data_IF_561889426203
#
_entry.id   IF_561889426203
#
_cell.length_a   1.000
_cell.length_b   1.000
_cell.length_c   1.000
_cell.angle_alpha   90.00
_cell.angle_beta   90.00
_cell.angle_gamma   90.00
#
_symmetry.space_group_name_H-M   'P 1'
#
loop_
_entity.id
_entity.type
_entity.pdbx_description
1 polymer ?
#
# COMPACT_ATOMS: atom_id res chain seq x y z
N UNK A 1 -0.69 12.81 -73.16
CA UNK A 1 -0.12 10.96 -72.16
C UNK A 1 0.73 11.09 -71.06
N UNK A 2 0.84 11.82 -69.97
CA UNK A 2 1.56 12.14 -69.25
C UNK A 2 1.72 10.86 -67.73
N UNK A 3 2.85 10.09 -67.90
CA UNK A 3 2.67 8.36 -66.91
C UNK A 3 3.22 9.19 -65.63
N UNK A 4 2.62 9.08 -64.66
CA UNK A 4 2.89 9.59 -63.63
C UNK A 4 3.92 8.45 -62.60
N UNK A 5 5.14 9.14 -62.21
CA UNK A 5 6.02 7.82 -61.85
C UNK A 5 5.46 7.53 -60.03
N UNK A 6 5.33 6.24 -60.41
CA UNK A 6 4.64 5.32 -59.15
C UNK A 6 5.88 5.02 -57.92
N UNK A 7 5.70 6.22 -57.18
CA UNK A 7 6.46 5.68 -55.69
C UNK A 7 6.43 4.33 -55.01
N UNK A 8 7.49 4.06 -55.73
CA UNK A 8 7.62 2.53 -54.97
C UNK A 8 7.63 2.51 -53.50
N UNK A 9 6.61 1.82 -52.79
CA UNK A 9 6.55 1.62 -51.18
C UNK A 9 8.11 0.68 -50.92
N UNK A 10 8.79 1.34 -50.00
CA UNK A 10 10.02 0.59 -49.28
C UNK A 10 9.61 -0.04 -48.51
N UNK A 11 9.79 -1.38 -48.90
CA UNK A 11 9.54 -2.48 -47.61
C UNK A 11 10.69 -2.68 -46.81
N UNK A 12 10.06 -3.60 -45.59
CA UNK A 12 11.51 -3.96 -44.87
C UNK A 12 11.78 -5.46 -45.14
N UNK A 13 12.52 -5.14 -44.70
CA UNK A 13 13.53 -6.80 -45.39
C UNK A 13 13.27 -7.65 -44.33
N UNK A 14 13.15 -8.48 -44.55
CA UNK A 14 12.55 -10.41 -43.49
C UNK A 14 13.99 -10.15 -42.34
N UNK A 15 15.19 -10.21 -42.50
CA UNK A 15 16.61 -9.38 -41.86
C UNK A 15 16.27 -8.47 -40.72
N UNK A 16 15.66 -7.23 -41.52
CA UNK A 16 15.17 -6.22 -40.51
C UNK A 16 14.03 -6.09 -39.70
N UNK A 17 13.42 -6.79 -40.04
CA UNK A 17 12.14 -7.21 -38.78
C UNK A 17 12.57 -8.49 -37.72
N UNK A 18 13.88 -9.32 -38.37
CA UNK A 18 14.42 -9.87 -36.94
C UNK A 18 15.15 -9.51 -36.43
N UNK A 19 16.05 -8.83 -36.75
CA UNK A 19 17.15 -7.79 -35.87
C UNK A 19 15.99 -6.58 -34.96
N UNK A 20 15.60 -5.69 -35.61
CA UNK A 20 14.54 -5.23 -34.67
C UNK A 20 13.62 -5.86 -33.65
N UNK A 21 13.08 -7.11 -33.98
CA UNK A 21 12.21 -7.39 -32.74
C UNK A 21 13.71 -8.68 -31.88
N UNK A 22 14.41 -8.81 -32.19
CA UNK A 22 15.77 -9.04 -31.40
C UNK A 22 16.28 -8.31 -30.39
N UNK A 23 16.45 -7.30 -30.55
CA UNK A 23 16.50 -5.62 -29.77
C UNK A 23 15.61 -5.35 -29.40
N UNK A 24 14.54 -6.01 -29.52
CA UNK A 24 13.11 -5.53 -28.71
C UNK A 24 13.34 -6.45 -27.10
N UNK A 25 13.81 -7.70 -27.63
CA UNK A 25 13.84 -8.84 -26.83
C UNK A 25 14.39 -8.59 -25.73
N UNK A 26 15.35 -8.28 -25.99
CA UNK A 26 16.87 -7.66 -25.30
C UNK A 26 16.62 -7.02 -24.68
N UNK A 27 15.77 -5.77 -24.62
CA UNK A 27 15.56 -4.17 -24.26
C UNK A 27 14.53 -4.77 -23.10
N UNK A 28 13.45 -5.98 -23.73
CA UNK A 28 12.28 -6.08 -22.58
C UNK A 28 12.65 -7.40 -21.37
N UNK A 29 14.14 -8.02 -21.46
CA UNK A 29 14.07 -8.67 -20.47
C UNK A 29 15.18 -7.58 -19.52
N UNK A 30 15.73 -6.72 -19.96
CA UNK A 30 16.60 -5.80 -19.15
C UNK A 30 15.89 -5.39 -18.34
N UNK A 31 14.36 -4.33 -18.85
CA UNK A 31 13.48 -3.54 -18.40
C UNK A 31 12.67 -4.25 -17.72
N UNK A 32 12.31 -5.15 -17.88
CA UNK A 32 11.28 -5.59 -16.89
C UNK A 32 11.50 -6.25 -15.52
N UNK A 33 12.56 -6.25 -14.73
CA UNK A 33 13.29 -6.54 -13.34
C UNK A 33 13.04 -4.68 -12.64
N UNK A 34 13.47 -3.82 -13.79
CA UNK A 34 13.39 -2.45 -12.89
C UNK A 34 11.97 -1.96 -12.63
N UNK A 35 11.05 -2.53 -14.03
CA UNK A 35 9.71 -1.91 -13.73
C UNK A 35 9.03 -2.40 -12.37
N UNK A 36 9.30 -3.79 -11.87
CA UNK A 36 8.86 -4.37 -10.87
C UNK A 36 9.52 -4.06 -9.28
N UNK A 37 10.49 -3.54 -9.62
CA UNK A 37 11.53 -2.98 -8.25
C UNK A 37 10.75 -1.12 -7.97
N UNK A 38 10.10 -0.53 -9.30
CA UNK A 38 9.76 0.40 -9.30
C UNK A 38 8.33 0.68 -8.66
N UNK A 39 7.51 -0.51 -9.12
CA UNK A 39 6.27 -0.72 -8.62
C UNK A 39 5.71 -1.29 -7.16
N UNK A 40 7.03 -2.25 -6.91
CA UNK A 40 7.24 -2.87 -5.27
C UNK A 40 7.36 -0.81 -4.60
N UNK A 41 7.98 -0.29 -4.97
CA UNK A 41 8.59 0.93 -4.33
C UNK A 41 7.42 1.60 -4.27
N UNK A 42 6.57 1.81 -5.20
CA UNK A 42 5.22 2.96 -4.86
C UNK A 42 4.44 2.03 -3.81
N UNK A 43 4.59 0.85 -3.99
CA UNK A 43 3.29 0.10 -2.87
C UNK A 43 3.71 0.71 -1.22
N UNK A 44 4.81 0.26 -1.10
CA UNK A 44 5.69 0.45 0.09
C UNK A 44 5.59 2.17 0.52
N UNK A 45 5.63 3.36 -0.78
CA UNK A 45 5.35 4.03 -0.56
C UNK A 45 3.78 4.74 -0.35
N UNK A 46 3.23 4.14 -1.13
CA UNK A 46 1.55 4.22 -0.70
C UNK A 46 1.11 3.54 0.82
N UNK A 47 1.43 2.49 1.78
CA UNK A 47 1.20 2.07 2.79
C UNK A 47 1.80 2.94 3.76
N UNK A 48 3.17 3.42 3.60
CA UNK A 48 3.57 4.17 4.42
C UNK A 48 2.66 5.81 4.65
N UNK A 49 2.43 6.35 3.28
CA UNK A 49 1.80 7.20 3.24
C UNK A 49 0.05 7.13 3.96
N UNK A 50 -0.38 6.16 4.17
CA UNK A 50 -1.83 5.79 4.36
C UNK A 50 -1.87 5.67 5.85
N UNK A 51 -0.28 5.26 5.99
CA UNK A 51 -0.40 4.87 7.95
C UNK A 51 -0.18 5.79 8.57
N UNK A 52 0.76 6.85 7.91
CA UNK A 52 1.30 8.31 8.22
C UNK A 52 -0.50 9.04 8.65
N UNK A 53 -1.23 8.78 7.36
CA UNK A 53 -3.01 9.42 7.43
C UNK A 53 -3.25 9.14 8.10
N UNK A 54 -3.41 7.98 8.71
CA UNK A 54 -4.49 6.75 9.63
C UNK A 54 -4.14 7.99 10.95
N UNK A 55 -2.64 7.48 11.58
CA UNK A 55 -2.14 8.04 12.67
C UNK A 55 -2.22 9.97 12.85
N UNK A 56 -2.40 10.69 12.12
CA UNK A 56 -3.23 12.14 12.02
C UNK A 56 -4.16 12.15 11.71
N UNK A 57 -5.59 11.46 11.45
CA UNK A 57 -6.53 11.35 11.86
C UNK A 57 -6.91 10.89 12.66
N UNK A 58 -6.05 9.74 13.55
CA UNK A 58 -6.44 9.15 15.03
C UNK A 58 -5.99 10.24 16.16
N UNK A 59 -5.20 10.91 15.89
CA UNK A 59 -4.50 12.28 16.80
C UNK A 59 -5.83 13.39 16.91
N UNK A 60 -6.14 13.61 15.57
CA UNK A 60 -6.36 14.87 14.95
C UNK A 60 -8.31 14.28 15.84
N UNK A 61 -8.66 13.47 15.73
CA UNK A 61 -9.60 12.81 16.35
C UNK A 61 -10.63 12.86 17.50
N UNK A 62 -8.73 12.26 18.47
CA UNK A 62 -8.78 12.29 19.93
C UNK A 62 -8.34 13.40 20.61
N UNK A 63 -7.77 14.47 19.69
CA UNK A 63 -7.90 16.22 19.99
C UNK A 63 -9.42 16.51 20.19
N UNK A 64 -10.04 16.75 19.02
CA UNK A 64 -11.57 17.02 19.05
C UNK A 64 -12.14 16.50 20.38
N UNK A 65 -12.17 14.87 20.83
CA UNK A 65 -13.27 14.48 21.64
C UNK A 65 -12.72 14.94 22.77
N UNK A 66 -11.75 14.58 23.04
CA UNK A 66 -11.33 14.14 24.07
C UNK A 66 -10.84 13.26 24.78
N UNK A 67 -11.19 12.05 24.07
CA UNK A 67 -10.97 10.34 24.04
C UNK A 67 -10.07 9.83 23.45
N UNK A 68 -9.38 8.82 23.64
CA UNK A 68 -8.77 7.71 23.38
C UNK A 68 -8.70 7.43 21.93
N UNK A 69 -7.74 7.81 20.90
CA UNK A 69 -8.20 6.80 19.64
C UNK A 69 -7.11 5.79 19.34
N UNK A 70 -7.38 4.97 18.79
CA UNK A 70 -6.69 3.75 19.05
C UNK A 70 -6.28 3.32 17.44
N UNK A 71 -5.45 3.31 17.19
CA UNK A 71 -4.72 2.33 15.88
C UNK A 71 -4.51 1.01 16.22
N UNK A 72 -5.10 0.12 15.60
CA UNK A 72 -4.67 -1.42 15.85
C UNK A 72 -5.01 -2.54 14.40
N UNK A 73 -3.91 -3.30 14.18
CA UNK A 73 -3.67 -4.58 13.39
C UNK A 73 -5.58 -4.97 13.38
N UNK A 74 -5.91 -5.30 12.41
CA UNK A 74 -6.85 -5.67 12.03
C UNK A 74 -7.40 -5.87 10.49
N UNK A 75 -7.75 -7.42 10.57
CA UNK A 75 -8.21 -8.08 9.16
C UNK A 75 -9.39 -7.65 8.57
N UNK A 76 -10.14 -7.62 9.17
CA UNK A 76 -11.92 -7.46 9.28
C UNK A 76 -12.60 -6.13 9.65
N UNK A 77 -12.10 -5.43 10.19
CA UNK A 77 -12.41 -3.81 10.32
C UNK A 77 -13.37 -3.94 11.72
N UNK A 78 -13.00 -5.12 12.26
CA UNK A 78 -14.08 -5.54 13.62
C UNK A 78 -13.29 -5.81 14.84
N UNK A 79 -12.29 -6.35 14.53
CA UNK A 79 -11.47 -7.07 15.63
C UNK A 79 -10.06 -6.75 15.55
N UNK A 80 -9.42 -6.85 16.88
CA UNK A 80 -8.17 -6.42 17.46
C UNK A 80 -7.35 -7.80 17.18
N UNK A 81 -6.24 -7.34 15.75
CA UNK A 81 -5.86 -8.73 15.37
C UNK A 81 -3.98 -8.67 16.32
N UNK A 82 -3.08 -9.21 15.37
CA UNK A 82 -1.96 -8.64 15.98
C UNK A 82 -1.03 -8.33 14.45
N UNK A 83 -1.49 -8.57 13.50
CA UNK A 83 -1.08 -8.90 11.92
C UNK A 83 -1.06 -7.33 11.39
N UNK A 84 -0.28 -6.79 11.44
CA UNK A 84 -0.26 -4.94 10.80
C UNK A 84 -0.28 -5.70 8.80
N UNK A 85 0.59 -6.44 8.55
CA UNK A 85 -0.18 -6.71 6.77
C UNK A 85 -1.27 -6.89 6.62
N UNK A 86 -2.57 -7.46 7.41
CA UNK A 86 -3.62 -7.91 7.47
C UNK A 86 -4.36 -6.54 6.90
N UNK A 87 -3.92 -5.30 7.34
CA UNK A 87 -4.85 -3.83 7.57
C UNK A 87 -4.56 -3.43 9.20
N UNK A 88 -5.35 -2.06 9.12
CA UNK A 88 -5.61 -1.62 10.49
C UNK A 88 -6.80 -0.93 10.58
N UNK A 89 -7.01 -0.56 12.13
CA UNK A 89 -8.47 -0.30 11.98
C UNK A 89 -7.89 1.26 13.29
N UNK A 90 -8.99 2.17 12.64
CA UNK A 90 -9.04 3.53 13.51
C UNK A 90 -10.11 3.65 14.14
N UNK A 91 -10.26 3.39 15.54
CA UNK A 91 -11.62 3.53 16.48
C UNK A 91 -11.11 4.51 17.57
N UNK A 92 -12.32 5.72 17.98
CA UNK A 92 -12.70 6.13 19.12
C UNK A 92 -13.10 5.26 20.20
N UNK A 93 -11.97 5.37 21.77
CA UNK A 93 -12.55 4.15 22.87
C UNK A 93 -13.33 5.56 23.71
N UNK A 94 -14.40 4.59 23.48
CA UNK A 94 -15.48 5.56 23.99
C UNK A 94 -15.59 5.36 25.57
N UNK A 95 -15.18 4.33 26.09
CA UNK A 95 -15.47 3.88 27.29
C UNK A 95 -14.20 3.51 28.52
N UNK A 96 -12.72 3.20 27.60
CA UNK A 96 -11.64 3.06 28.12
C UNK A 96 -11.18 1.82 28.50
N UNK A 97 -11.79 1.01 27.49
CA UNK A 97 -11.38 -0.62 28.00
C UNK A 97 -10.65 -0.57 27.12
N UNK A 98 -9.91 0.42 25.92
CA UNK A 98 -8.94 -0.66 25.37
C UNK A 98 -8.96 -1.66 24.50
N UNK A 99 -10.25 -2.02 24.22
CA UNK A 99 -11.00 -3.28 23.28
C UNK A 99 -11.76 -2.17 21.99
N UNK A 100 -12.27 -3.23 21.23
CA UNK A 100 -13.23 -2.53 20.32
C UNK A 100 -14.22 -3.35 20.43
N UNK A 101 -15.49 -2.69 21.02
CA UNK A 101 -16.70 -3.07 20.94
C UNK A 101 -17.65 -1.97 20.47
N UNK A 102 -18.70 -2.70 20.48
CA UNK A 102 -20.02 -2.22 19.67
C UNK A 102 -20.38 -0.59 20.35
N UNK A 103 -19.67 -0.22 21.39
CA UNK A 103 -19.97 1.02 22.63
C UNK A 103 -18.74 2.36 21.54
N UNK A 104 -18.09 2.14 20.80
CA UNK A 104 -17.15 2.16 19.67
C UNK A 104 -17.06 3.31 18.77
N UNK A 105 -16.44 4.03 18.34
CA UNK A 105 -16.48 4.65 16.69
C UNK A 105 -15.92 4.22 16.05
N UNK A 106 -15.75 3.60 15.21
CA UNK A 106 -14.62 3.33 14.13
C UNK A 106 -14.82 4.67 13.17
N UNK A 107 -13.48 5.26 13.21
CA UNK A 107 -13.36 6.27 12.44
C UNK A 107 -12.67 5.25 10.78
N UNK A 108 -11.59 4.45 10.75
CA UNK A 108 -11.20 4.07 9.56
C UNK A 108 -10.98 3.02 9.28
N UNK A 109 -10.83 1.71 8.18
CA UNK A 109 -10.92 0.90 8.18
C UNK A 109 -9.60 0.25 7.05
N UNK A 110 -8.51 0.77 7.26
CA UNK A 110 -7.48 0.23 5.81
C UNK A 110 -7.54 -1.38 5.62
N UNK A 111 -7.59 -1.67 4.33
CA UNK A 111 -7.78 -3.15 3.87
C UNK A 111 -5.83 -3.84 4.05
N UNK A 112 -5.96 -5.07 3.57
CA UNK A 112 -4.61 -5.82 3.42
C UNK A 112 -3.59 -5.15 2.66
N UNK A 113 -2.71 -4.76 3.32
CA UNK A 113 -1.39 -3.66 2.54
C UNK A 113 -1.04 -5.11 1.29
N UNK A 114 -0.36 -4.25 0.40
CA UNK A 114 -0.23 -5.15 -1.19
C UNK A 114 0.91 -6.38 -0.94
N UNK A 115 1.16 -6.86 -1.78
CA UNK A 115 1.80 -8.46 -1.22
C UNK A 115 3.44 -7.92 -1.32
N UNK A 116 3.82 -7.25 -1.84
CA UNK A 116 4.96 -6.47 -2.04
C UNK A 116 5.76 -6.17 -0.67
N UNK A 117 4.53 -6.30 0.50
CA UNK A 117 4.85 -5.47 1.48
C UNK A 117 4.79 -6.62 2.61
N UNK A 118 5.86 -6.92 3.07
CA UNK A 118 6.17 -8.75 3.50
C UNK A 118 6.02 -8.82 5.36
N UNK A 119 6.04 -7.19 5.46
CA UNK A 119 6.25 -6.86 7.05
C UNK A 119 5.84 -5.27 7.43
N UNK A 120 5.05 -5.16 8.25
CA UNK A 120 4.90 -3.95 8.65
C UNK A 120 5.51 -3.90 10.34
N UNK A 121 6.57 -3.35 10.75
CA UNK A 121 7.20 -3.73 11.95
C UNK A 121 7.15 -2.49 12.76
N UNK A 122 6.73 -2.42 13.85
CA UNK A 122 7.49 -1.23 14.52
C UNK A 122 7.82 -1.56 16.37
N UNK A 123 8.79 -1.08 16.89
CA UNK A 123 8.81 -1.07 17.85
C UNK A 123 8.14 0.13 18.96
N UNK A 124 7.60 -0.32 19.68
CA UNK A 124 6.86 0.56 20.59
C UNK A 124 7.79 0.65 21.79
N UNK A 125 7.28 1.65 22.48
CA UNK A 125 7.82 1.79 24.27
C UNK A 125 6.63 0.68 25.06
N UNK A 126 7.21 0.11 26.53
CA UNK A 126 6.24 -0.52 26.99
C UNK A 126 5.31 0.78 27.47
N UNK A 127 4.12 0.00 27.20
CA UNK A 127 2.50 1.28 27.45
C UNK A 127 1.78 1.49 25.90
N UNK A 128 2.73 0.80 24.82
CA UNK A 128 1.65 0.83 23.42
C UNK A 128 1.91 -0.49 23.04
N UNK A 129 1.37 -1.37 24.06
CA UNK A 129 1.63 -3.07 23.83
C UNK A 129 0.21 -3.23 24.37
N UNK A 130 -0.83 -4.33 24.32
CA UNK A 130 -1.72 -4.50 25.19
C UNK A 130 -1.12 -5.69 26.13
N UNK A 131 -2.02 -6.45 26.89
CA UNK A 131 -2.18 -7.44 27.85
C UNK A 131 -1.09 -8.81 27.33
N UNK A 132 -1.33 -8.97 26.37
CA UNK A 132 -0.86 -9.75 25.18
C UNK A 132 0.39 -9.65 24.58
N UNK A 133 1.01 -8.41 25.11
CA UNK A 133 2.05 -7.81 23.74
C UNK A 133 2.09 -7.60 22.47
N UNK A 134 0.74 -7.38 21.82
CA UNK A 134 0.25 -6.83 20.59
C UNK A 134 0.53 -5.21 20.75
N UNK A 135 1.05 -4.90 19.87
CA UNK A 135 1.25 -3.48 19.39
C UNK A 135 0.21 -2.51 19.06
N UNK A 136 0.03 -1.20 19.56
CA UNK A 136 -1.17 -0.67 18.96
C UNK A 136 -0.28 0.64 19.11
N UNK A 137 -0.99 1.53 18.45
CA UNK A 137 -0.66 3.12 18.96
C UNK A 137 -2.21 3.81 19.31
N UNK A 138 -2.28 5.46 20.34
CA UNK A 138 -2.81 5.56 21.33
C UNK A 138 -2.47 7.10 21.39
N UNK A 139 -3.16 7.92 21.10
CA UNK A 139 -3.97 9.20 20.92
C UNK A 139 -4.61 9.71 21.82
#
# INVERSE_FOLDING_TARGET
MTREPQRRARGFTLIELLTTVAIIVIILTLAAPSFTAFQRNSELTGVANTMLSSLTAARSEAMKRGRNTLVVPSADCATWGDDWTKGWLVFVDNDGSQTIDSGDDVLSCEPKVPEAVTAVTGSAPEGFQDSGGKLYLMF
#
